data_IF_265282674120
#
_entry.id   IF_265282674120
#
_cell.length_a   1.000
_cell.length_b   1.000
_cell.length_c   1.000
_cell.angle_alpha   90.00
_cell.angle_beta   90.00
_cell.angle_gamma   90.00
#
_symmetry.space_group_name_H-M   'P 1'
#
loop_
_entity.id
_entity.type
_entity.pdbx_description
1 polymer ?
2 non-polymer ?
3 water ?
#
# COMPACT_ATOMS: atom_id res chain seq x y z
N UNK A 2 11.37 -4.22 26.00
CA UNK A 2 10.26 -3.21 25.98
C UNK A 2 10.70 -1.92 26.68
N UNK A 3 12.01 -1.69 26.75
CA UNK A 3 12.55 -0.66 27.63
C UNK A 3 13.18 0.48 26.84
N UNK A 4 13.66 0.19 25.63
CA UNK A 4 14.08 1.25 24.71
C UNK A 4 12.86 1.97 24.12
N UNK A 5 12.83 3.31 24.17
CA UNK A 5 11.66 4.07 23.71
C UNK A 5 11.93 4.95 22.48
N UNK A 6 13.11 4.84 21.91
CA UNK A 6 13.33 5.42 20.60
C UNK A 6 14.31 4.52 19.84
N UNK A 7 14.24 4.53 18.50
CA UNK A 7 15.10 3.69 17.66
C UNK A 7 15.67 4.52 16.51
N UNK A 8 16.97 4.36 16.27
CA UNK A 8 17.67 5.05 15.17
C UNK A 8 17.45 4.30 13.87
N UNK A 9 17.94 4.87 12.77
CA UNK A 9 17.89 4.15 11.51
C UNK A 9 18.72 2.86 11.58
N UNK A 10 19.86 2.91 12.24
CA UNK A 10 20.66 1.69 12.39
C UNK A 10 19.97 0.62 13.23
N UNK A 11 19.16 1.03 14.20
CA UNK A 11 18.36 0.08 14.96
C UNK A 11 17.33 -0.57 14.08
N UNK A 12 16.72 0.23 13.21
CA UNK A 12 15.71 -0.25 12.26
C UNK A 12 16.28 -1.13 11.17
N UNK A 13 17.49 -0.85 10.69
CA UNK A 13 18.14 -1.78 9.77
C UNK A 13 18.49 -3.09 10.48
N UNK A 14 18.86 -2.99 11.75
CA UNK A 14 19.14 -4.17 12.55
C UNK A 14 17.89 -5.01 12.68
N UNK A 15 16.74 -4.35 12.87
CA UNK A 15 15.46 -5.04 12.90
C UNK A 15 15.16 -5.76 11.58
N UNK A 16 15.43 -5.10 10.47
CA UNK A 16 15.19 -5.70 9.14
C UNK A 16 15.96 -7.01 8.89
N UNK A 17 17.09 -7.20 9.59
CA UNK A 17 17.90 -8.41 9.46
C UNK A 17 17.52 -9.47 10.47
N UNK A 18 16.46 -9.21 11.23
CA UNK A 18 16.04 -10.13 12.30
C UNK A 18 16.89 -10.07 13.57
N UNK A 19 17.64 -8.99 13.74
CA UNK A 19 18.61 -8.92 14.81
C UNK A 19 18.18 -8.04 15.98
N UNK A 20 17.10 -7.26 15.84
CA UNK A 20 16.59 -6.52 17.00
C UNK A 20 15.80 -7.43 17.96
N UNK A 21 14.77 -8.08 17.42
CA UNK A 21 13.90 -8.95 18.21
C UNK A 21 14.28 -10.41 18.13
N UNK A 22 15.15 -10.75 17.17
CA UNK A 22 15.69 -12.07 17.07
C UNK A 22 15.01 -12.93 16.03
N UNK A 23 15.60 -14.12 15.78
CA UNK A 23 15.16 -14.95 14.65
C UNK A 23 13.78 -15.56 14.93
N UNK A 24 12.94 -15.59 13.90
CA UNK A 24 11.56 -16.05 14.07
C UNK A 24 10.59 -14.94 14.50
N UNK A 25 11.12 -13.78 14.89
CA UNK A 25 10.31 -12.68 15.39
C UNK A 25 10.20 -11.49 14.42
N UNK A 26 9.56 -10.39 14.84
CA UNK A 26 9.07 -9.36 13.91
C UNK A 26 10.25 -8.70 13.21
N UNK A 27 10.09 -8.43 11.92
CA UNK A 27 11.09 -7.68 11.18
C UNK A 27 10.41 -6.49 10.53
N UNK A 28 11.22 -5.47 10.26
CA UNK A 28 10.85 -4.46 9.29
C UNK A 28 11.40 -4.89 7.92
N UNK A 29 10.83 -4.34 6.85
CA UNK A 29 11.43 -4.48 5.51
C UNK A 29 12.80 -3.84 5.48
N UNK A 30 13.65 -4.31 4.58
CA UNK A 30 14.88 -3.60 4.23
C UNK A 30 14.61 -2.62 3.10
N UNK A 31 15.53 -1.68 2.89
CA UNK A 31 15.46 -0.89 1.67
C UNK A 31 15.40 -1.82 0.48
N UNK A 32 14.55 -1.53 -0.51
CA UNK A 32 13.85 -0.26 -0.65
C UNK A 32 12.38 -0.31 -0.28
N UNK A 33 11.98 -1.32 0.48
CA UNK A 33 10.63 -1.33 1.04
C UNK A 33 10.48 -0.61 2.39
N UNK A 34 11.58 -0.43 3.09
CA UNK A 34 11.55 0.28 4.38
C UNK A 34 11.18 1.75 4.19
N UNK A 35 10.13 2.18 4.91
CA UNK A 35 9.55 3.52 4.77
C UNK A 35 9.59 4.35 6.07
N UNK A 36 10.57 4.03 6.90
CA UNK A 36 10.76 4.70 8.20
C UNK A 36 12.29 4.91 8.37
N UNK A 37 12.70 6.08 8.85
CA UNK A 37 14.09 6.32 9.18
C UNK A 37 14.31 6.15 10.68
N UNK A 38 13.35 6.54 11.49
CA UNK A 38 13.54 6.53 12.93
C UNK A 38 12.22 6.42 13.67
N UNK A 39 12.26 5.82 14.86
CA UNK A 39 11.09 5.82 15.71
C UNK A 39 11.46 6.79 16.82
N UNK A 40 10.75 7.91 16.90
CA UNK A 40 11.09 8.93 17.89
C UNK A 40 10.45 8.68 19.24
N UNK A 41 9.37 7.92 19.25
CA UNK A 41 8.65 7.59 20.46
C UNK A 41 7.88 6.29 20.27
N UNK A 42 8.02 5.40 21.23
CA UNK A 42 7.16 4.22 21.33
C UNK A 42 6.89 3.92 22.82
N UNK A 43 5.64 3.69 23.14
CA UNK A 43 5.22 3.46 24.53
C UNK A 43 3.96 2.58 24.56
N UNK A 44 3.74 1.89 25.68
CA UNK A 44 2.53 1.11 25.83
C UNK A 44 1.42 1.87 26.57
N UNK A 45 1.65 3.15 26.83
CA UNK A 45 0.60 4.02 27.36
C UNK A 45 0.47 5.30 26.54
N UNK A 46 -0.53 6.13 26.87
CA UNK A 46 -0.81 7.31 26.09
C UNK A 46 -1.31 6.93 24.71
N UNK A 47 -1.20 7.87 23.76
CA UNK A 47 -1.91 7.73 22.50
C UNK A 47 -3.40 7.90 22.73
N UNK A 48 -4.17 7.95 21.65
CA UNK A 48 -5.57 8.40 21.73
C UNK A 48 -6.45 7.46 22.58
N UNK A 49 -6.03 6.20 22.73
CA UNK A 49 -6.84 5.21 23.45
C UNK A 49 -6.25 4.88 24.84
N UNK A 50 -5.10 5.48 25.14
CA UNK A 50 -4.40 5.21 26.37
C UNK A 50 -3.75 3.84 26.42
N UNK A 51 -3.54 3.23 25.25
CA UNK A 51 -3.07 1.87 25.20
C UNK A 51 -1.80 1.74 24.39
N UNK A 52 -1.15 2.85 24.11
CA UNK A 52 0.11 2.82 23.36
C UNK A 52 0.16 3.72 22.14
N UNK A 53 1.39 4.02 21.73
CA UNK A 53 1.65 5.09 20.78
C UNK A 53 2.97 4.83 20.11
N UNK A 54 3.05 5.14 18.83
CA UNK A 54 4.33 5.25 18.16
C UNK A 54 4.33 6.52 17.31
N UNK A 55 5.46 7.20 17.33
CA UNK A 55 5.71 8.31 16.45
C UNK A 55 7.01 8.00 15.69
N UNK A 56 6.95 8.05 14.35
CA UNK A 56 8.10 7.69 13.53
C UNK A 56 8.26 8.74 12.45
N UNK A 57 9.42 8.73 11.80
CA UNK A 57 9.69 9.72 10.77
C UNK A 57 10.31 9.06 9.54
N UNK A 58 10.03 9.60 8.35
CA UNK A 58 10.80 9.31 7.15
C UNK A 58 11.31 10.60 6.51
N UNK A 59 12.62 10.73 6.34
CA UNK A 59 13.16 11.94 5.73
C UNK A 59 12.91 11.87 4.22
N UNK A 60 12.47 12.97 3.64
CA UNK A 60 12.21 13.04 2.21
C UNK A 60 13.30 13.85 1.50
N UNK A 61 13.79 13.30 0.40
CA UNK A 61 14.57 14.09 -0.55
C UNK A 61 14.16 13.71 -1.98
N UNK A 62 14.52 14.55 -2.96
CA UNK A 62 14.00 14.39 -4.34
C UNK A 62 14.49 13.14 -5.04
N UNK A 63 15.50 12.50 -4.47
CA UNK A 63 16.14 11.36 -5.12
C UNK A 63 15.63 10.00 -4.64
N UNK A 64 14.68 9.98 -3.71
CA UNK A 64 14.09 8.72 -3.30
C UNK A 64 13.49 8.01 -4.53
N UNK A 65 13.77 6.72 -4.64
CA UNK A 65 13.56 5.97 -5.88
C UNK A 65 12.15 6.10 -6.48
N UNK A 66 11.15 6.10 -5.61
CA UNK A 66 9.77 6.01 -6.08
C UNK A 66 9.27 7.27 -6.77
N UNK A 67 9.97 8.39 -6.62
CA UNK A 67 9.55 9.61 -7.30
C UNK A 67 9.69 9.53 -8.83
N UNK A 68 10.76 8.91 -9.31
CA UNK A 68 11.03 8.90 -10.75
C UNK A 68 10.03 8.03 -11.53
N UNK A 69 9.51 6.97 -10.90
CA UNK A 69 8.63 6.04 -11.60
C UNK A 69 7.14 6.23 -11.23
N UNK A 70 6.87 7.09 -10.25
CA UNK A 70 5.49 7.26 -9.76
C UNK A 70 5.21 8.76 -9.51
N UNK A 71 4.79 9.52 -10.53
CA UNK A 71 4.74 9.08 -11.91
C UNK A 71 5.72 9.90 -12.73
N UNK A 72 6.02 9.41 -13.93
CA UNK A 72 6.79 10.17 -14.89
C UNK A 72 6.11 11.52 -15.14
N UNK A 73 6.82 12.60 -14.86
CA UNK A 73 6.32 13.96 -15.07
C UNK A 73 5.36 14.45 -14.01
N UNK A 74 5.16 13.65 -12.96
CA UNK A 74 4.19 14.01 -11.89
C UNK A 74 4.58 13.28 -10.62
N UNK A 75 5.73 13.64 -10.06
CA UNK A 75 6.29 12.82 -8.98
C UNK A 75 5.52 12.97 -7.66
N UNK A 76 5.25 11.86 -6.98
CA UNK A 76 4.44 11.86 -5.76
C UNK A 76 4.61 10.53 -5.05
N UNK A 77 4.92 10.59 -3.76
CA UNK A 77 5.11 9.37 -2.98
C UNK A 77 3.88 8.48 -3.00
N UNK A 78 4.06 7.21 -3.37
CA UNK A 78 2.90 6.31 -3.42
C UNK A 78 2.20 6.27 -2.08
N UNK A 79 0.90 6.49 -2.06
CA UNK A 79 0.14 6.43 -0.82
C UNK A 79 0.24 5.08 -0.14
N UNK A 80 0.35 4.03 -0.95
CA UNK A 80 0.38 2.69 -0.45
C UNK A 80 1.61 2.47 0.42
N UNK A 81 2.69 3.23 0.16
CA UNK A 81 3.93 3.05 0.93
C UNK A 81 3.88 3.72 2.29
N UNK A 82 3.21 4.87 2.37
CA UNK A 82 2.92 5.49 3.65
C UNK A 82 1.93 4.70 4.46
N UNK A 83 0.95 4.12 3.79
CA UNK A 83 0.05 3.20 4.49
C UNK A 83 0.83 1.98 5.00
N UNK A 84 1.75 1.44 4.20
CA UNK A 84 2.53 0.29 4.66
C UNK A 84 3.37 0.58 5.87
N UNK A 85 3.99 1.77 5.90
CA UNK A 85 4.73 2.20 7.06
C UNK A 85 3.89 2.00 8.34
N UNK A 86 2.63 2.40 8.29
CA UNK A 86 1.70 2.26 9.42
C UNK A 86 1.56 0.81 9.86
N UNK A 87 1.32 -0.07 8.90
CA UNK A 87 1.29 -1.50 9.19
C UNK A 87 2.63 -1.97 9.79
N UNK A 88 3.75 -1.54 9.24
CA UNK A 88 5.00 -2.08 9.71
C UNK A 88 5.30 -1.58 11.11
N UNK A 89 4.75 -0.42 11.46
CA UNK A 89 4.95 0.09 12.79
C UNK A 89 4.09 -0.65 13.81
N UNK A 90 2.88 -1.04 13.40
CA UNK A 90 2.08 -1.90 14.25
C UNK A 90 2.77 -3.25 14.48
N UNK A 91 3.39 -3.78 13.43
CA UNK A 91 4.17 -4.99 13.57
C UNK A 91 5.31 -4.84 14.55
N UNK A 92 6.09 -3.77 14.39
CA UNK A 92 7.17 -3.48 15.31
C UNK A 92 6.67 -3.37 16.77
N UNK A 93 5.55 -2.70 16.99
CA UNK A 93 4.95 -2.60 18.33
C UNK A 93 4.83 -3.96 18.96
N UNK A 94 4.28 -4.90 18.21
CA UNK A 94 4.01 -6.21 18.77
C UNK A 94 5.33 -6.93 19.04
N UNK A 95 6.33 -6.69 18.19
CA UNK A 95 7.66 -7.27 18.40
C UNK A 95 8.28 -6.67 19.66
N UNK A 96 8.08 -5.36 19.81
CA UNK A 96 8.66 -4.58 20.91
C UNK A 96 8.03 -4.99 22.25
N UNK A 97 6.78 -5.45 22.20
CA UNK A 97 6.10 -5.96 23.40
C UNK A 97 6.57 -7.34 23.84
N UNK A 98 7.42 -7.96 23.03
CA UNK A 98 8.06 -9.24 23.39
C UNK A 98 7.35 -10.47 22.86
N UNK A 99 6.36 -10.28 21.98
CA UNK A 99 5.62 -11.40 21.40
C UNK A 99 6.45 -12.10 20.32
N UNK A 100 6.31 -13.43 20.20
CA UNK A 100 7.11 -14.15 19.20
C UNK A 100 6.33 -14.23 17.90
N UNK A 101 7.01 -14.42 16.78
CA UNK A 101 6.34 -14.61 15.50
C UNK A 101 6.62 -13.52 14.48
N UNK A 102 6.29 -13.80 13.23
CA UNK A 102 6.57 -12.90 12.12
C UNK A 102 5.31 -12.15 11.72
N UNK A 103 5.46 -10.90 11.33
CA UNK A 103 4.30 -10.06 11.05
C UNK A 103 3.68 -10.31 9.68
N UNK A 104 2.35 -10.31 9.64
CA UNK A 104 1.58 -10.09 8.43
C UNK A 104 0.47 -9.06 8.71
N UNK A 105 0.41 -8.01 7.89
CA UNK A 105 -0.74 -7.09 7.96
C UNK A 105 -1.99 -7.90 7.67
N UNK A 106 -3.08 -7.56 8.36
CA UNK A 106 -4.35 -8.22 8.18
C UNK A 106 -5.39 -7.26 7.53
N UNK A 107 -5.04 -5.98 7.42
CA UNK A 107 -5.86 -5.02 6.71
C UNK A 107 -6.18 -3.78 7.51
N UNK A 108 -7.37 -3.23 7.25
CA UNK A 108 -7.70 -1.92 7.74
C UNK A 108 -9.19 -1.74 7.67
N UNK A 109 -9.72 -0.90 8.54
CA UNK A 109 -11.13 -0.54 8.49
C UNK A 109 -11.50 0.46 7.44
N UNK A 110 -10.70 1.52 7.34
CA UNK A 110 -11.01 2.64 6.48
C UNK A 110 -9.73 3.43 6.25
N UNK A 111 -9.36 3.67 4.99
CA UNK A 111 -8.18 4.45 4.62
C UNK A 111 -8.59 5.69 3.82
N UNK A 112 -8.03 6.84 4.19
CA UNK A 112 -8.24 8.10 3.49
C UNK A 112 -6.94 8.80 3.10
N UNK A 113 -6.81 9.15 1.83
CA UNK A 113 -5.73 9.97 1.35
C UNK A 113 -6.36 11.33 1.01
N UNK A 114 -5.87 12.38 1.64
CA UNK A 114 -6.38 13.72 1.37
C UNK A 114 -5.20 14.67 1.34
N UNK A 115 -4.08 14.18 0.85
CA UNK A 115 -2.99 15.04 0.42
C UNK A 115 -1.85 14.17 -0.07
N UNK A 116 -0.66 14.76 -0.21
CA UNK A 116 0.42 14.10 -0.93
C UNK A 116 1.80 14.53 -0.40
N UNK A 117 2.79 13.69 -0.68
CA UNK A 117 4.16 13.99 -0.46
C UNK A 117 4.84 14.22 -1.81
N UNK A 118 5.30 15.45 -1.98
CA UNK A 118 6.06 15.82 -3.17
C UNK A 118 7.55 15.76 -2.87
N UNK A 119 8.38 15.64 -3.91
CA UNK A 119 9.80 15.51 -3.76
C UNK A 119 10.50 16.73 -3.13
N UNK A 120 9.75 17.83 -3.00
CA UNK A 120 10.20 19.05 -2.32
C UNK A 120 9.93 19.02 -0.80
N UNK A 121 9.20 18.03 -0.32
CA UNK A 121 8.92 17.86 1.12
C UNK A 121 10.20 17.56 1.92
N UNK A 122 10.18 17.88 3.20
CA UNK A 122 11.33 17.61 4.08
C UNK A 122 11.15 16.36 4.92
N UNK A 123 9.93 16.16 5.44
CA UNK A 123 9.73 15.09 6.40
C UNK A 123 8.30 14.56 6.49
N UNK A 124 8.19 13.22 6.54
CA UNK A 124 6.92 12.56 6.81
C UNK A 124 6.94 12.04 8.26
N UNK A 125 5.87 12.31 8.99
CA UNK A 125 5.70 11.75 10.29
C UNK A 125 4.51 10.81 10.33
N UNK A 126 4.72 9.70 11.03
CA UNK A 126 3.70 8.68 11.25
C UNK A 126 3.30 8.65 12.72
N UNK A 127 2.00 8.75 12.99
CA UNK A 127 1.48 8.72 14.35
C UNK A 127 0.55 7.51 14.48
N UNK A 128 0.88 6.59 15.37
CA UNK A 128 0.10 5.36 15.51
C UNK A 128 -0.42 5.28 16.94
N UNK A 129 -1.73 5.11 17.05
CA UNK A 129 -2.43 5.02 18.33
C UNK A 129 -2.97 3.61 18.49
N UNK A 130 -2.39 2.83 19.41
CA UNK A 130 -2.79 1.44 19.60
C UNK A 130 -4.17 1.45 20.29
N UNK A 131 -5.13 0.72 19.70
CA UNK A 131 -6.49 0.65 20.17
C UNK A 131 -6.71 -0.59 21.02
N UNK A 132 -6.17 -1.72 20.59
CA UNK A 132 -6.44 -2.97 21.28
C UNK A 132 -5.41 -3.99 20.84
N UNK A 133 -4.89 -4.76 21.81
CA UNK A 133 -4.11 -5.97 21.53
C UNK A 133 -4.98 -7.19 21.85
N UNK A 134 -4.86 -8.21 21.00
CA UNK A 134 -5.71 -9.42 21.08
C UNK A 134 -4.80 -10.64 21.21
N UNK A 135 -5.07 -11.47 22.21
CA UNK A 135 -4.30 -12.70 22.46
C UNK A 135 -5.25 -13.90 22.43
N UNK A 136 -5.53 -14.39 21.23
CA UNK A 136 -6.52 -15.47 21.05
C UNK A 136 -5.84 -16.52 20.19
N UNK A 137 -4.92 -17.26 20.80
CA UNK A 137 -4.14 -18.29 20.12
C UNK A 137 -2.99 -17.65 19.40
N UNK A 138 -3.28 -16.78 18.44
CA UNK A 138 -2.27 -15.86 17.92
C UNK A 138 -2.54 -14.45 18.42
N UNK A 139 -1.52 -13.61 18.30
CA UNK A 139 -1.57 -12.26 18.81
C UNK A 139 -1.74 -11.30 17.63
N UNK A 140 -2.59 -10.30 17.79
CA UNK A 140 -2.64 -9.21 16.82
C UNK A 140 -2.98 -7.92 17.51
N UNK A 141 -2.78 -6.83 16.80
CA UNK A 141 -3.04 -5.48 17.28
C UNK A 141 -3.87 -4.72 16.27
N UNK A 142 -4.79 -3.91 16.81
CA UNK A 142 -5.60 -2.96 16.08
C UNK A 142 -5.13 -1.57 16.53
N UNK A 143 -5.06 -0.63 15.57
CA UNK A 143 -4.49 0.69 15.78
C UNK A 143 -5.12 1.66 14.79
N UNK A 144 -5.20 2.94 15.15
CA UNK A 144 -5.49 3.95 14.16
C UNK A 144 -4.19 4.66 13.86
N UNK A 145 -4.07 5.28 12.69
CA UNK A 145 -2.87 5.98 12.35
C UNK A 145 -3.08 7.16 11.44
N UNK A 146 -2.12 8.07 11.43
CA UNK A 146 -2.11 9.19 10.51
C UNK A 146 -0.70 9.39 9.96
N UNK A 147 -0.66 9.90 8.73
CA UNK A 147 0.58 10.25 8.04
C UNK A 147 0.50 11.76 7.81
N UNK A 148 1.54 12.47 8.22
CA UNK A 148 1.66 13.91 7.99
C UNK A 148 2.95 14.24 7.24
N UNK A 149 2.94 15.35 6.53
CA UNK A 149 4.11 15.81 5.82
C UNK A 149 4.33 17.30 6.14
N UNK A 150 5.51 17.60 6.69
CA UNK A 150 5.88 18.95 7.06
C UNK A 150 4.76 19.69 7.81
N UNK A 151 4.12 19.00 8.75
CA UNK A 151 3.15 19.63 9.65
C UNK A 151 1.69 19.38 9.31
N UNK A 152 1.45 18.85 8.10
CA UNK A 152 0.08 18.77 7.54
C UNK A 152 -0.35 17.31 7.48
N UNK A 153 -1.42 16.99 8.18
CA UNK A 153 -2.00 15.65 8.09
C UNK A 153 -2.51 15.37 6.68
N UNK A 154 -2.14 14.23 6.12
CA UNK A 154 -2.51 13.92 4.74
C UNK A 154 -3.17 12.57 4.52
N UNK A 155 -2.91 11.59 5.37
CA UNK A 155 -3.60 10.28 5.35
C UNK A 155 -4.08 9.88 6.73
N UNK A 156 -5.14 9.10 6.77
CA UNK A 156 -5.59 8.45 7.99
C UNK A 156 -5.93 7.00 7.67
N UNK A 157 -5.92 6.18 8.71
CA UNK A 157 -6.36 4.82 8.63
C UNK A 157 -6.95 4.41 9.97
N UNK A 158 -8.17 3.91 9.93
CA UNK A 158 -8.85 3.45 11.13
C UNK A 158 -8.79 1.94 11.15
N UNK A 159 -8.40 1.37 12.28
CA UNK A 159 -8.53 -0.05 12.50
C UNK A 159 -7.52 -0.86 11.70
N UNK A 160 -6.31 -0.31 11.54
CA UNK A 160 -5.17 -1.10 11.08
C UNK A 160 -5.09 -2.34 11.91
N UNK A 161 -4.88 -3.48 11.24
CA UNK A 161 -4.70 -4.77 11.92
C UNK A 161 -3.43 -5.46 11.43
N UNK A 162 -2.57 -5.85 12.37
CA UNK A 162 -1.42 -6.67 12.07
C UNK A 162 -1.33 -7.84 13.05
N UNK A 163 -1.01 -9.01 12.52
CA UNK A 163 -0.82 -10.19 13.35
C UNK A 163 0.59 -10.78 13.29
N UNK A 164 0.91 -11.55 14.33
CA UNK A 164 2.15 -12.28 14.42
C UNK A 164 1.86 -13.74 14.26
N UNK A 165 2.71 -14.38 13.45
CA UNK A 165 2.44 -15.73 12.96
C UNK A 165 3.69 -16.55 13.24
N UNK A 166 3.59 -17.49 14.15
CA UNK A 166 4.74 -18.33 14.45
C UNK A 166 4.94 -19.40 13.35
N UNK A 167 3.98 -19.50 12.42
CA UNK A 167 4.12 -20.31 11.20
C UNK A 167 3.34 -19.70 10.03
N UNK A 168 4.05 -19.21 9.01
CA UNK A 168 3.39 -18.48 7.92
C UNK A 168 3.05 -19.43 6.77
N UNK A 169 3.47 -20.68 6.91
CA UNK A 169 3.22 -21.70 5.90
C UNK A 169 1.74 -21.77 5.54
N UNK A 170 0.89 -21.64 6.55
CA UNK A 170 -0.55 -21.85 6.35
C UNK A 170 -1.24 -20.56 5.92
N UNK A 171 -0.52 -19.45 5.95
CA UNK A 171 -1.17 -18.15 5.80
C UNK A 171 -1.67 -17.93 4.36
N UNK B 3 -12.52 1.79 -26.19
CA UNK B 3 -12.52 0.97 -27.45
C UNK B 3 -11.91 -0.41 -27.22
N UNK B 4 -10.66 -0.41 -26.76
CA UNK B 4 -9.88 -1.65 -26.61
C UNK B 4 -10.31 -2.36 -25.33
N UNK B 5 -10.36 -3.69 -25.33
CA UNK B 5 -10.84 -4.43 -24.14
C UNK B 5 -9.80 -5.28 -23.44
N UNK B 6 -8.55 -5.11 -23.84
CA UNK B 6 -7.42 -5.74 -23.17
C UNK B 6 -6.19 -4.94 -23.55
N UNK B 7 -5.22 -4.95 -22.64
CA UNK B 7 -3.97 -4.21 -22.80
C UNK B 7 -2.75 -5.05 -22.41
N UNK B 8 -1.73 -4.99 -23.26
CA UNK B 8 -0.50 -5.76 -23.07
C UNK B 8 0.44 -5.00 -22.16
N UNK B 9 1.54 -5.64 -21.75
CA UNK B 9 2.48 -4.93 -20.91
C UNK B 9 3.00 -3.70 -21.65
N UNK B 10 3.24 -3.83 -22.96
CA UNK B 10 3.78 -2.71 -23.74
C UNK B 10 2.77 -1.57 -23.79
N UNK B 11 1.49 -1.91 -23.76
CA UNK B 11 0.44 -0.90 -23.65
C UNK B 11 0.50 -0.16 -22.32
N UNK B 12 0.66 -0.93 -21.25
CA UNK B 12 0.75 -0.37 -19.91
C UNK B 12 1.98 0.51 -19.74
N UNK B 13 3.07 0.13 -20.40
CA UNK B 13 4.30 0.90 -20.31
C UNK B 13 4.16 2.22 -21.09
N UNK B 14 3.43 2.19 -22.21
CA UNK B 14 3.01 3.40 -22.95
C UNK B 14 2.20 4.29 -22.05
N UNK B 15 1.29 3.67 -21.31
CA UNK B 15 0.45 4.40 -20.37
C UNK B 15 1.31 5.11 -19.33
N UNK B 16 2.37 4.44 -18.87
CA UNK B 16 3.23 4.98 -17.84
C UNK B 16 4.01 6.20 -18.30
N UNK B 17 4.24 6.32 -19.62
CA UNK B 17 4.91 7.49 -20.16
C UNK B 17 3.94 8.57 -20.62
N UNK B 18 2.64 8.36 -20.45
CA UNK B 18 1.66 9.36 -20.87
C UNK B 18 1.17 9.17 -22.31
N UNK B 19 1.60 8.10 -22.96
CA UNK B 19 1.37 7.96 -24.39
C UNK B 19 0.14 7.13 -24.71
N UNK B 20 -0.59 6.66 -23.71
CA UNK B 20 -1.83 5.95 -23.99
C UNK B 20 -3.05 6.87 -23.97
N UNK B 21 -3.19 7.63 -22.88
CA UNK B 21 -4.31 8.54 -22.75
C UNK B 21 -3.93 9.98 -23.05
N UNK B 22 -2.64 10.23 -23.22
CA UNK B 22 -2.18 11.54 -23.65
C UNK B 22 -1.77 12.48 -22.51
N UNK B 23 -1.19 13.62 -22.87
CA UNK B 23 -0.69 14.61 -21.89
C UNK B 23 -1.76 15.12 -20.95
N UNK B 24 -1.50 15.03 -19.66
CA UNK B 24 -2.35 15.62 -18.63
C UNK B 24 -3.31 14.60 -18.05
N UNK B 25 -3.26 13.39 -18.57
CA UNK B 25 -4.27 12.39 -18.31
C UNK B 25 -3.65 11.18 -17.60
N UNK B 26 -4.43 10.14 -17.34
CA UNK B 26 -4.08 9.14 -16.31
C UNK B 26 -2.87 8.34 -16.75
N UNK B 27 -1.95 8.13 -15.81
CA UNK B 27 -0.77 7.33 -16.06
C UNK B 27 -0.75 6.19 -15.06
N UNK B 28 -0.18 5.06 -15.46
CA UNK B 28 0.28 4.08 -14.51
C UNK B 28 1.69 4.43 -14.05
N UNK B 29 2.13 3.84 -12.92
CA UNK B 29 3.55 3.92 -12.58
C UNK B 29 4.38 3.18 -13.59
N UNK B 30 5.66 3.54 -13.66
CA UNK B 30 6.68 2.76 -14.32
C UNK B 30 7.27 1.76 -13.34
N UNK B 31 8.02 0.75 -13.84
CA UNK B 31 8.86 0.01 -12.91
C UNK B 31 9.77 0.94 -12.12
N UNK B 32 9.88 0.73 -10.80
CA UNK B 32 9.52 -0.53 -10.16
C UNK B 32 8.23 -0.47 -9.32
N UNK B 33 7.47 0.59 -9.48
CA UNK B 33 6.18 0.70 -8.82
C UNK B 33 5.03 0.05 -9.60
N UNK B 34 5.24 -0.26 -10.87
CA UNK B 34 4.18 -0.89 -11.67
C UNK B 34 3.99 -2.34 -11.21
N UNK B 35 2.74 -2.70 -10.86
CA UNK B 35 2.40 -4.00 -10.27
C UNK B 35 1.33 -4.74 -11.10
N UNK B 36 1.26 -4.38 -12.38
CA UNK B 36 0.41 -5.06 -13.33
C UNK B 36 1.23 -5.35 -14.58
N UNK B 37 1.14 -6.56 -15.12
CA UNK B 37 1.74 -6.88 -16.41
C UNK B 37 0.74 -6.73 -17.58
N UNK B 38 -0.52 -7.05 -17.35
CA UNK B 38 -1.49 -7.02 -18.42
C UNK B 38 -2.91 -6.84 -17.92
N UNK B 39 -3.74 -6.15 -18.70
CA UNK B 39 -5.17 -6.13 -18.44
C UNK B 39 -5.82 -7.09 -19.40
N UNK B 40 -6.39 -8.16 -18.84
CA UNK B 40 -6.95 -9.23 -19.66
C UNK B 40 -8.40 -8.98 -20.06
N UNK B 41 -9.05 -8.05 -19.35
CA UNK B 41 -10.43 -7.65 -19.65
C UNK B 41 -10.71 -6.30 -19.01
N UNK B 42 -11.35 -5.44 -19.77
CA UNK B 42 -11.89 -4.22 -19.21
C UNK B 42 -13.13 -3.82 -20.01
N UNK B 43 -14.19 -3.48 -19.28
CA UNK B 43 -15.48 -3.19 -19.90
C UNK B 43 -16.24 -2.24 -19.00
N UNK B 44 -17.15 -1.48 -19.58
CA UNK B 44 -18.02 -0.62 -18.79
C UNK B 44 -19.34 -1.31 -18.40
N UNK B 45 -19.51 -2.58 -18.74
CA UNK B 45 -20.65 -3.34 -18.23
C UNK B 45 -20.19 -4.66 -17.57
N UNK B 46 -21.10 -5.33 -16.89
CA UNK B 46 -20.75 -6.56 -16.18
C UNK B 46 -20.03 -6.19 -14.90
N UNK B 47 -19.30 -7.13 -14.31
CA UNK B 47 -18.83 -6.95 -12.95
C UNK B 47 -19.97 -7.00 -11.96
N UNK B 48 -19.62 -7.08 -10.68
CA UNK B 48 -20.54 -7.48 -9.63
C UNK B 48 -21.69 -6.48 -9.49
N UNK B 49 -21.50 -5.25 -9.97
CA UNK B 49 -22.55 -4.23 -9.93
C UNK B 49 -23.16 -3.93 -11.29
N UNK B 50 -22.65 -4.58 -12.32
CA UNK B 50 -23.10 -4.30 -13.68
C UNK B 50 -22.78 -2.89 -14.13
N UNK B 51 -21.71 -2.30 -13.58
CA UNK B 51 -21.29 -0.96 -13.98
C UNK B 51 -19.83 -0.92 -14.38
N UNK B 52 -19.26 -2.08 -14.64
CA UNK B 52 -17.91 -2.14 -15.23
C UNK B 52 -17.01 -3.07 -14.46
N UNK B 53 -15.92 -3.46 -15.10
CA UNK B 53 -15.09 -4.53 -14.57
C UNK B 53 -13.68 -4.43 -15.15
N UNK B 54 -12.68 -4.77 -14.35
CA UNK B 54 -11.34 -5.00 -14.88
C UNK B 54 -10.80 -6.31 -14.35
N UNK B 55 -10.10 -7.04 -15.21
CA UNK B 55 -9.33 -8.18 -14.75
C UNK B 55 -7.88 -7.99 -15.26
N UNK B 56 -6.93 -8.06 -14.33
CA UNK B 56 -5.53 -7.84 -14.66
C UNK B 56 -4.66 -8.86 -13.94
N UNK B 57 -3.44 -9.02 -14.45
CA UNK B 57 -2.50 -10.03 -13.96
C UNK B 57 -1.11 -9.43 -13.74
N UNK B 58 -0.39 -10.03 -12.80
CA UNK B 58 1.03 -9.80 -12.60
C UNK B 58 1.74 -11.14 -12.50
N UNK B 59 2.69 -11.39 -13.39
CA UNK B 59 3.47 -12.63 -13.32
C UNK B 59 4.46 -12.57 -12.15
N UNK B 60 4.56 -13.66 -11.41
CA UNK B 60 5.48 -13.71 -10.29
C UNK B 60 6.66 -14.57 -10.71
N UNK B 61 7.86 -14.13 -10.35
CA UNK B 61 9.02 -15.02 -10.31
C UNK B 61 9.87 -14.66 -9.07
N UNK B 62 10.83 -15.52 -8.72
CA UNK B 62 11.53 -15.37 -7.43
C UNK B 62 12.44 -14.16 -7.34
N UNK B 63 12.72 -13.51 -8.47
CA UNK B 63 13.75 -12.47 -8.48
C UNK B 63 13.18 -11.06 -8.49
N UNK B 64 11.86 -10.94 -8.47
CA UNK B 64 11.25 -9.62 -8.28
C UNK B 64 11.76 -8.96 -7.00
N UNK B 65 12.00 -7.66 -7.11
CA UNK B 65 12.87 -6.92 -6.23
C UNK B 65 12.36 -6.93 -4.81
N UNK B 66 11.05 -6.87 -4.65
CA UNK B 66 10.48 -6.71 -3.33
C UNK B 66 10.60 -7.98 -2.46
N UNK B 67 10.88 -9.13 -3.06
CA UNK B 67 11.07 -10.35 -2.26
C UNK B 67 12.32 -10.34 -1.34
N UNK B 68 13.40 -9.71 -1.80
CA UNK B 68 14.67 -9.74 -1.11
C UNK B 68 14.67 -8.87 0.13
N UNK B 69 13.88 -7.79 0.08
CA UNK B 69 13.88 -6.83 1.17
C UNK B 69 12.63 -6.91 2.05
N UNK B 70 11.66 -7.75 1.67
CA UNK B 70 10.36 -7.84 2.40
C UNK B 70 9.89 -9.30 2.47
N UNK B 71 10.37 -10.08 3.44
CA UNK B 71 11.37 -9.68 4.40
C UNK B 71 12.58 -10.55 4.19
N UNK B 72 13.71 -10.10 4.72
CA UNK B 72 14.94 -10.94 4.72
C UNK B 72 14.68 -12.30 5.41
N UNK B 73 14.89 -13.41 4.70
CA UNK B 73 14.66 -14.73 5.31
C UNK B 73 13.19 -15.11 5.40
N UNK B 74 12.32 -14.28 4.84
CA UNK B 74 10.86 -14.51 4.91
C UNK B 74 10.18 -13.78 3.75
N UNK B 75 10.46 -14.21 2.51
CA UNK B 75 9.99 -13.41 1.37
C UNK B 75 8.49 -13.49 1.15
N UNK B 76 7.87 -12.33 0.93
CA UNK B 76 6.43 -12.25 0.72
C UNK B 76 6.12 -10.92 0.04
N UNK B 77 5.34 -10.96 -1.01
CA UNK B 77 4.95 -9.73 -1.67
C UNK B 77 4.25 -8.78 -0.71
N UNK B 78 4.71 -7.54 -0.67
CA UNK B 78 4.07 -6.53 0.17
C UNK B 78 2.56 -6.43 -0.16
N UNK B 79 1.71 -6.57 0.85
CA UNK B 79 0.27 -6.44 0.63
C UNK B 79 -0.11 -5.08 0.08
N UNK B 80 0.65 -4.06 0.49
CA UNK B 80 0.38 -2.70 0.03
C UNK B 80 0.51 -2.55 -1.47
N UNK B 81 1.38 -3.34 -2.09
CA UNK B 81 1.66 -3.21 -3.51
C UNK B 81 0.52 -3.84 -4.30
N UNK B 82 -0.06 -4.92 -3.77
CA UNK B 82 -1.23 -5.54 -4.40
C UNK B 82 -2.45 -4.64 -4.24
N UNK B 83 -2.57 -4.04 -3.08
CA UNK B 83 -3.59 -3.02 -2.87
C UNK B 83 -3.40 -1.84 -3.85
N UNK B 84 -2.15 -1.38 -4.02
CA UNK B 84 -1.91 -0.31 -4.97
C UNK B 84 -2.33 -0.66 -6.39
N UNK B 85 -2.04 -1.89 -6.82
CA UNK B 85 -2.41 -2.32 -8.15
C UNK B 85 -3.90 -2.08 -8.37
N UNK B 86 -4.68 -2.22 -7.30
CA UNK B 86 -6.13 -2.08 -7.40
C UNK B 86 -6.50 -0.62 -7.58
N UNK B 87 -5.86 0.26 -6.82
CA UNK B 87 -6.05 1.68 -7.03
C UNK B 87 -5.60 2.09 -8.42
N UNK B 88 -4.48 1.57 -8.90
CA UNK B 88 -3.97 2.05 -10.17
C UNK B 88 -4.91 1.60 -11.27
N UNK B 89 -5.55 0.46 -11.06
CA UNK B 89 -6.48 -0.07 -12.06
C UNK B 89 -7.78 0.76 -12.12
N UNK B 90 -8.23 1.25 -10.97
CA UNK B 90 -9.37 2.14 -10.93
C UNK B 90 -9.07 3.51 -11.60
N UNK B 91 -7.88 4.04 -11.41
CA UNK B 91 -7.43 5.21 -12.14
C UNK B 91 -7.39 4.96 -13.63
N UNK B 92 -6.86 3.80 -14.02
CA UNK B 92 -6.78 3.42 -15.43
C UNK B 92 -8.17 3.42 -16.05
N UNK B 93 -9.10 2.79 -15.34
CA UNK B 93 -10.47 2.78 -15.77
C UNK B 93 -10.98 4.16 -16.06
N UNK B 94 -10.78 5.10 -15.14
CA UNK B 94 -11.22 6.47 -15.38
C UNK B 94 -10.62 7.10 -16.62
N UNK B 95 -9.36 6.81 -16.90
CA UNK B 95 -8.70 7.32 -18.12
C UNK B 95 -9.25 6.66 -19.35
N UNK B 96 -9.46 5.35 -19.25
CA UNK B 96 -9.96 4.51 -20.33
C UNK B 96 -11.35 4.99 -20.75
N UNK B 97 -12.14 5.49 -19.80
CA UNK B 97 -13.44 6.06 -20.10
C UNK B 97 -13.36 7.42 -20.81
N UNK B 98 -12.18 8.01 -20.85
CA UNK B 98 -12.00 9.27 -21.59
C UNK B 98 -11.99 10.54 -20.76
N UNK B 99 -12.03 10.41 -19.43
CA UNK B 99 -11.92 11.56 -18.54
C UNK B 99 -10.52 12.10 -18.55
N UNK B 100 -10.39 13.43 -18.54
CA UNK B 100 -9.13 14.14 -18.41
C UNK B 100 -8.61 14.15 -16.99
N UNK B 101 -7.30 14.21 -16.84
CA UNK B 101 -6.71 14.49 -15.55
C UNK B 101 -5.89 13.35 -15.02
N UNK B 102 -5.15 13.68 -13.97
CA UNK B 102 -4.18 12.76 -13.39
C UNK B 102 -4.75 12.12 -12.14
N UNK B 103 -4.36 10.88 -11.88
CA UNK B 103 -4.94 10.13 -10.80
C UNK B 103 -4.29 10.39 -9.44
N UNK B 104 -5.15 10.34 -8.42
CA UNK B 104 -4.74 10.20 -7.04
C UNK B 104 -5.71 9.28 -6.32
N UNK B 105 -5.18 8.23 -5.70
CA UNK B 105 -5.99 7.39 -4.82
C UNK B 105 -6.55 8.20 -3.67
N UNK B 106 -7.82 7.95 -3.32
CA UNK B 106 -8.43 8.69 -2.26
C UNK B 106 -8.69 7.83 -1.02
N UNK B 107 -8.55 6.51 -1.17
CA UNK B 107 -8.57 5.62 -0.04
C UNK B 107 -9.49 4.43 -0.25
N UNK B 108 -9.99 3.86 0.85
CA UNK B 108 -10.72 2.58 0.79
C UNK B 108 -11.61 2.44 2.03
N UNK B 109 -12.72 1.72 1.90
CA UNK B 109 -13.34 1.06 3.05
C UNK B 109 -12.56 -0.19 3.40
N UNK B 110 -13.23 -1.20 3.91
CA UNK B 110 -12.51 -2.30 4.50
C UNK B 110 -11.51 -2.93 3.51
N UNK B 111 -10.28 -3.11 4.01
CA UNK B 111 -9.26 -3.95 3.35
C UNK B 111 -8.97 -5.15 4.23
N UNK B 112 -8.94 -6.32 3.61
CA UNK B 112 -8.62 -7.57 4.29
C UNK B 112 -7.52 -8.34 3.57
N UNK B 113 -6.48 -8.71 4.30
CA UNK B 113 -5.48 -9.61 3.79
C UNK B 113 -5.67 -10.92 4.56
N UNK B 114 -5.83 -11.98 3.83
CA UNK B 114 -6.03 -13.32 4.39
C UNK B 114 -5.29 -14.39 3.59
N UNK B 115 -4.25 -13.96 2.88
CA UNK B 115 -3.23 -14.87 2.32
C UNK B 115 -2.09 -14.07 1.71
N UNK B 116 -1.18 -14.75 1.03
CA UNK B 116 0.10 -14.17 0.68
C UNK B 116 0.60 -14.65 -0.68
N UNK B 117 1.53 -13.88 -1.24
CA UNK B 117 2.16 -14.23 -2.50
C UNK B 117 3.61 -14.57 -2.23
N UNK B 118 3.95 -15.85 -2.35
CA UNK B 118 5.32 -16.27 -2.18
C UNK B 118 6.11 -16.19 -3.48
N UNK B 119 7.44 -16.21 -3.39
CA UNK B 119 8.33 -16.21 -4.57
C UNK B 119 8.20 -17.44 -5.49
N UNK B 120 7.56 -18.49 -4.96
CA UNK B 120 7.20 -19.68 -5.71
C UNK B 120 5.88 -19.57 -6.46
N UNK B 121 5.13 -18.48 -6.28
CA UNK B 121 3.88 -18.28 -7.00
C UNK B 121 4.14 -18.03 -8.49
N UNK B 122 3.13 -18.29 -9.30
CA UNK B 122 3.27 -18.07 -10.74
C UNK B 122 2.56 -16.80 -11.20
N UNK B 123 1.37 -16.55 -10.66
CA UNK B 123 0.58 -15.43 -11.15
C UNK B 123 -0.39 -14.84 -10.14
N UNK B 124 -0.41 -13.51 -10.05
CA UNK B 124 -1.43 -12.81 -9.25
C UNK B 124 -2.49 -12.29 -10.21
N UNK B 125 -3.76 -12.42 -9.83
CA UNK B 125 -4.89 -11.84 -10.55
C UNK B 125 -5.67 -10.82 -9.73
N UNK B 126 -5.91 -9.69 -10.37
CA UNK B 126 -6.72 -8.64 -9.80
C UNK B 126 -8.06 -8.63 -10.51
N UNK B 127 -9.11 -8.47 -9.70
CA UNK B 127 -10.47 -8.42 -10.13
C UNK B 127 -11.13 -7.16 -9.54
N UNK B 128 -11.51 -6.24 -10.43
CA UNK B 128 -12.07 -4.97 -10.00
C UNK B 128 -13.51 -4.84 -10.51
N UNK B 129 -14.40 -4.43 -9.61
CA UNK B 129 -15.80 -4.29 -9.94
C UNK B 129 -16.20 -2.84 -9.67
N UNK B 130 -16.47 -2.10 -10.74
CA UNK B 130 -16.80 -0.67 -10.60
C UNK B 130 -18.18 -0.52 -9.98
N UNK B 131 -18.26 0.25 -8.88
CA UNK B 131 -19.46 0.37 -8.12
C UNK B 131 -20.21 1.64 -8.49
N UNK B 132 -19.48 2.75 -8.67
CA UNK B 132 -20.10 4.01 -9.00
C UNK B 132 -19.06 4.96 -9.53
N UNK B 133 -19.46 5.75 -10.50
CA UNK B 133 -18.65 6.84 -11.02
C UNK B 133 -19.33 8.15 -10.67
N UNK B 134 -18.53 9.15 -10.29
CA UNK B 134 -19.05 10.42 -9.75
C UNK B 134 -18.45 11.57 -10.53
N UNK B 135 -19.31 12.45 -11.04
CA UNK B 135 -18.91 13.58 -11.88
C UNK B 135 -19.43 14.88 -11.28
N UNK B 136 -18.72 15.37 -10.27
CA UNK B 136 -19.17 16.53 -9.51
C UNK B 136 -18.01 17.47 -9.25
N UNK B 137 -17.82 18.40 -10.19
CA UNK B 137 -16.62 19.25 -10.19
C UNK B 137 -15.42 18.41 -10.62
N UNK B 138 -15.04 17.43 -9.80
CA UNK B 138 -14.06 16.43 -10.26
C UNK B 138 -14.67 15.02 -10.41
N UNK B 139 -13.97 14.17 -11.16
CA UNK B 139 -14.44 12.83 -11.46
C UNK B 139 -13.75 11.83 -10.51
N UNK B 140 -14.54 10.93 -9.93
CA UNK B 140 -13.97 9.80 -9.23
C UNK B 140 -14.78 8.54 -9.42
N UNK B 141 -14.17 7.43 -9.03
CA UNK B 141 -14.79 6.12 -9.08
C UNK B 141 -14.65 5.45 -7.75
N UNK B 142 -15.68 4.66 -7.47
CA UNK B 142 -15.72 3.78 -6.30
C UNK B 142 -15.80 2.33 -6.81
N UNK B 143 -14.96 1.46 -6.28
CA UNK B 143 -14.90 0.07 -6.77
C UNK B 143 -14.67 -0.87 -5.61
N UNK B 144 -15.01 -2.13 -5.83
CA UNK B 144 -14.58 -3.20 -4.95
C UNK B 144 -13.56 -4.00 -5.71
N UNK B 145 -12.60 -4.56 -5.00
CA UNK B 145 -11.59 -5.36 -5.68
C UNK B 145 -11.26 -6.60 -4.89
N UNK B 146 -10.71 -7.58 -5.60
CA UNK B 146 -9.98 -8.65 -4.98
C UNK B 146 -8.64 -8.92 -5.66
N UNK B 147 -7.77 -9.58 -4.90
CA UNK B 147 -6.47 -10.05 -5.36
C UNK B 147 -6.42 -11.56 -5.09
N UNK B 148 -6.04 -12.31 -6.11
CA UNK B 148 -5.92 -13.74 -6.02
C UNK B 148 -4.53 -14.17 -6.47
N UNK B 149 -4.10 -15.33 -6.00
CA UNK B 149 -2.80 -15.86 -6.39
C UNK B 149 -2.92 -17.35 -6.68
N UNK B 150 -2.76 -17.65 -7.96
CA UNK B 150 -2.81 -18.99 -8.47
C UNK B 150 -4.16 -19.61 -8.21
N UNK B 151 -5.22 -18.82 -8.40
CA UNK B 151 -6.57 -19.33 -8.28
C UNK B 151 -7.14 -19.28 -6.88
N UNK B 152 -6.41 -18.65 -5.96
CA UNK B 152 -6.90 -18.50 -4.60
C UNK B 152 -6.94 -17.04 -4.20
N UNK B 153 -8.11 -16.62 -3.76
CA UNK B 153 -8.33 -15.25 -3.29
C UNK B 153 -7.58 -15.00 -1.98
N UNK B 154 -6.83 -13.90 -1.93
CA UNK B 154 -6.01 -13.61 -0.77
C UNK B 154 -6.25 -12.20 -0.17
N UNK B 155 -6.74 -11.27 -0.97
CA UNK B 155 -7.09 -9.94 -0.43
C UNK B 155 -8.44 -9.48 -0.93
N UNK B 156 -9.09 -8.62 -0.15
CA UNK B 156 -10.27 -7.91 -0.61
C UNK B 156 -10.18 -6.44 -0.18
N UNK B 157 -10.75 -5.55 -1.01
CA UNK B 157 -10.94 -4.15 -0.64
C UNK B 157 -12.32 -3.69 -1.08
N UNK B 158 -13.07 -3.12 -0.14
CA UNK B 158 -14.39 -2.58 -0.41
C UNK B 158 -14.27 -1.07 -0.52
N UNK B 159 -14.83 -0.51 -1.57
CA UNK B 159 -14.98 0.93 -1.63
C UNK B 159 -13.65 1.62 -1.85
N UNK B 160 -12.81 1.04 -2.70
CA UNK B 160 -11.69 1.76 -3.31
C UNK B 160 -12.20 3.02 -3.96
N UNK B 161 -11.55 4.15 -3.64
CA UNK B 161 -11.81 5.43 -4.27
C UNK B 161 -10.55 6.01 -4.91
N UNK B 162 -10.72 6.47 -6.14
CA UNK B 162 -9.65 7.09 -6.92
C UNK B 162 -10.28 8.26 -7.66
N UNK B 163 -9.61 9.41 -7.65
CA UNK B 163 -10.08 10.59 -8.33
C UNK B 163 -9.13 11.05 -9.42
N UNK B 164 -9.67 11.83 -10.37
CA UNK B 164 -8.83 12.48 -11.39
C UNK B 164 -8.75 13.97 -11.14
N UNK B 165 -7.56 14.52 -11.33
CA UNK B 165 -7.23 15.89 -10.97
C UNK B 165 -6.58 16.59 -12.15
N UNK B 166 -7.17 17.68 -12.59
CA UNK B 166 -6.57 18.43 -13.69
C UNK B 166 -5.51 19.41 -13.16
N UNK B 167 -5.53 19.65 -11.84
CA UNK B 167 -4.38 20.22 -11.14
C UNK B 167 -4.18 19.52 -9.79
N UNK B 168 -2.96 19.08 -9.55
CA UNK B 168 -2.61 18.49 -8.27
C UNK B 168 -1.77 19.44 -7.41
N UNK B 169 -1.42 20.58 -7.98
CA UNK B 169 -0.73 21.64 -7.24
C UNK B 169 -1.28 21.82 -5.84
N UNK B 170 -2.59 21.81 -5.69
CA UNK B 170 -3.18 22.07 -4.37
C UNK B 170 -3.51 20.79 -3.57
N UNK B 171 -3.26 19.61 -4.15
CA UNK B 171 -3.71 18.38 -3.51
C UNK B 171 -2.97 18.15 -2.18
#
# INVERSE_FOLDING_TARGET
>A
MTKQHAFTREDLLRCSRGELFGPGNAQLPAPNMLMIDRIVHISDVGGKYGKGELVAELDINPDLWFFACHFEGDPVMPGCLGLDAMWQLVGFYLGWQGNPGRGRALGSGEVKFFGQVLPTAKKVTYNIHIKRTINRSLVLAIADGTVSVDGREIYSAEGLRVGLFTSTDSF
>B
MTKQHAFTREDLLRCSRGELFGPGNAQLPAPNMLMIDRIVHISDVGGKYGKGELVAELDINPDLWFFACHFEGDPVMPGCLGLDAMWQLVGFYLGWQGNPGRGRALGSGEVKFFGQVLPTAKKVTYNIHIKRTINRSLVLAIADGTVSVDGREIYSAEGLRVGLFTSTDSF
#
